data_IF_708801698058
#
_entry.id   IF_708801698058
#
_cell.length_a   1.000
_cell.length_b   1.000
_cell.length_c   1.000
_cell.angle_alpha   90.00
_cell.angle_beta   90.00
_cell.angle_gamma   90.00
#
_symmetry.space_group_name_H-M   'P 1'
#
loop_
_entity.id
_entity.type
_entity.pdbx_description
1 polymer ?
#
# COMPACT_ATOMS: atom_id res chain seq x y z
N UNK A 1 39.92 -40.84 8.21
CA UNK A 1 38.36 -41.03 8.46
C UNK A 1 37.71 -42.11 9.12
N UNK A 2 37.48 -42.75 10.19
CA UNK A 2 36.81 -44.25 9.96
C UNK A 2 35.72 -44.66 9.98
N UNK A 3 35.60 -45.86 9.96
CA UNK A 3 34.94 -46.80 9.25
C UNK A 3 33.52 -46.97 10.02
N UNK A 4 32.74 -47.02 9.44
CA UNK A 4 31.06 -47.44 9.67
C UNK A 4 31.35 -49.27 9.86
N UNK A 5 30.42 -49.98 11.09
CA UNK A 5 30.65 -50.94 11.63
C UNK A 5 28.51 -51.04 11.56
N UNK A 6 28.34 -51.88 10.99
CA UNK A 6 26.98 -52.52 11.63
C UNK A 6 26.37 -53.53 12.99
N UNK A 7 25.60 -53.52 13.19
CA UNK A 7 24.57 -54.83 14.05
C UNK A 7 23.30 -54.73 13.95
N UNK A 8 22.72 -55.73 13.59
CA UNK A 8 21.94 -55.96 13.54
C UNK A 8 21.39 -56.80 14.67
N UNK A 9 19.84 -56.62 14.69
CA UNK A 9 18.70 -57.32 15.12
C UNK A 9 17.17 -57.84 14.91
N UNK A 10 17.17 -59.46 14.29
CA UNK A 10 16.32 -59.79 14.31
C UNK A 10 15.27 -60.01 15.98
N UNK A 11 13.94 -59.65 15.34
CA UNK A 11 13.22 -60.88 16.28
C UNK A 11 11.78 -60.53 16.09
N UNK A 12 10.91 -62.12 15.42
CA UNK A 12 9.59 -62.09 14.96
C UNK A 12 9.53 -62.70 16.68
N UNK A 13 7.71 -61.99 16.93
CA UNK A 13 7.06 -62.49 17.27
C UNK A 13 6.41 -63.67 17.40
N UNK A 14 6.33 -64.86 18.67
CA UNK A 14 5.32 -65.99 18.49
C UNK A 14 5.13 -66.49 19.75
N UNK A 15 4.13 -66.68 20.52
CA UNK A 15 3.57 -67.83 20.91
C UNK A 15 4.26 -68.54 22.32
N UNK A 16 3.65 -68.48 23.66
CA UNK A 16 2.32 -68.88 24.21
C UNK A 16 2.37 -68.33 25.64
N UNK A 17 1.42 -68.26 26.51
CA UNK A 17 1.09 -69.29 27.73
C UNK A 17 1.33 -69.17 28.96
N UNK A 18 1.19 -68.02 29.90
CA UNK A 18 0.08 -68.19 31.32
C UNK A 18 1.05 -69.24 32.52
N UNK A 19 1.34 -68.57 33.44
CA UNK A 19 0.88 -68.98 34.30
C UNK A 19 1.44 -67.92 35.78
N UNK A 20 0.85 -67.89 36.65
CA UNK A 20 0.34 -67.10 38.32
C UNK A 20 1.61 -67.75 38.76
N UNK A 21 2.08 -66.81 39.81
CA UNK A 21 1.99 -66.82 41.34
C UNK A 21 3.35 -66.52 42.15
N UNK A 22 3.54 -65.58 43.18
CA UNK A 22 4.16 -65.50 44.05
C UNK A 22 5.03 -64.60 44.32
N UNK A 23 4.57 -63.41 45.48
CA UNK A 23 4.68 -62.40 45.79
C UNK A 23 5.87 -62.55 47.09
N UNK A 24 6.97 -61.92 46.93
CA UNK A 24 7.40 -61.86 48.41
C UNK A 24 8.33 -60.06 48.18
N UNK A 25 7.84 -59.36 49.06
CA UNK A 25 7.92 -57.88 49.26
C UNK A 25 9.61 -58.19 50.05
N UNK A 26 10.44 -56.85 49.84
CA UNK A 26 11.17 -56.56 50.81
C UNK A 26 12.10 -54.99 50.28
N UNK A 27 11.50 -53.91 51.31
CA UNK A 27 12.11 -52.45 51.18
C UNK A 27 13.29 -52.62 51.36
N UNK A 28 13.77 -51.46 50.63
CA UNK A 28 15.03 -51.19 51.03
C UNK A 28 15.41 -49.61 49.90
N UNK A 29 14.97 -48.60 50.55
CA UNK A 29 15.31 -46.98 50.14
C UNK A 29 15.19 -46.50 49.00
N UNK A 30 14.86 -45.39 48.74
CA UNK A 30 14.89 -44.69 47.55
C UNK A 30 15.95 -43.53 48.05
N UNK A 31 17.35 -43.19 47.25
CA UNK A 31 17.82 -41.81 47.27
C UNK A 31 16.97 -40.97 46.23
N UNK A 32 17.02 -39.92 46.74
CA UNK A 32 16.03 -38.73 45.90
C UNK A 32 16.87 -38.39 44.91
N UNK A 33 16.41 -37.84 43.48
CA UNK A 33 17.69 -37.20 42.77
C UNK A 33 16.85 -36.75 40.77
N UNK A 34 15.46 -37.27 41.05
CA UNK A 34 15.17 -36.10 39.58
C UNK A 34 14.45 -35.20 39.81
N UNK A 35 14.64 -34.03 39.47
CA UNK A 35 14.18 -32.99 38.97
C UNK A 35 13.60 -32.82 38.04
N UNK A 36 11.84 -33.01 38.37
CA UNK A 36 10.88 -33.45 37.63
C UNK A 36 10.54 -32.03 37.53
N UNK A 37 10.50 -31.62 36.15
CA UNK A 37 10.63 -29.97 35.57
C UNK A 37 9.26 -29.85 35.73
N UNK A 38 8.83 -28.86 36.84
CA UNK A 38 7.65 -28.97 37.68
C UNK A 38 6.70 -28.19 36.24
N UNK A 39 5.68 -29.25 36.10
CA UNK A 39 5.16 -29.20 34.74
C UNK A 39 3.99 -28.12 35.08
N UNK A 40 3.45 -28.39 36.40
CA UNK A 40 2.56 -27.27 37.45
C UNK A 40 3.24 -26.23 37.29
N UNK A 41 4.35 -25.59 37.58
CA UNK A 41 4.91 -24.54 37.48
C UNK A 41 5.38 -23.79 35.88
N UNK A 42 5.43 -24.60 35.03
CA UNK A 42 5.50 -24.17 33.47
C UNK A 42 4.29 -23.90 32.91
N UNK A 43 3.14 -24.98 33.48
CA UNK A 43 1.59 -23.84 32.83
C UNK A 43 1.43 -22.87 33.92
N UNK A 44 2.15 -22.69 34.55
CA UNK A 44 1.13 -21.13 34.95
C UNK A 44 2.22 -20.39 34.70
N UNK A 45 3.50 -20.30 34.47
CA UNK A 45 3.99 -19.65 33.72
C UNK A 45 3.42 -19.14 31.84
N UNK A 46 3.04 -20.21 31.57
CA UNK A 46 2.88 -19.63 30.07
C UNK A 46 1.09 -19.03 30.07
N UNK A 47 0.74 -19.32 31.21
CA UNK A 47 -0.85 -19.01 31.51
C UNK A 47 -0.61 -17.53 31.80
N UNK A 48 0.37 -17.23 32.67
CA UNK A 48 0.87 -15.94 32.99
C UNK A 48 1.56 -14.67 31.71
N UNK A 49 2.54 -15.32 31.11
CA UNK A 49 2.98 -14.86 29.96
C UNK A 49 1.80 -14.52 29.03
N UNK A 50 0.79 -15.56 28.38
CA UNK A 50 -0.48 -15.53 27.85
C UNK A 50 -1.32 -14.27 28.23
N UNK A 51 -1.37 -13.97 29.40
CA UNK A 51 -2.45 -13.10 30.43
C UNK A 51 -1.66 -11.54 29.66
N UNK A 52 -0.56 -11.61 29.83
CA UNK A 52 0.23 -10.32 29.95
C UNK A 52 -0.15 -9.74 28.44
N UNK A 53 0.30 -10.70 27.69
CA UNK A 53 0.43 -10.42 26.32
C UNK A 53 -1.05 -10.35 25.78
N UNK A 54 -1.96 -10.91 26.30
CA UNK A 54 -3.16 -10.59 25.78
C UNK A 54 -3.87 -9.41 26.46
N UNK A 55 -3.50 -8.70 27.94
CA UNK A 55 -3.15 -7.43 28.07
C UNK A 55 -2.99 -6.92 27.56
N UNK A 56 -1.83 -6.60 27.15
CA UNK A 56 -0.76 -6.26 26.08
C UNK A 56 -1.62 -5.46 24.73
N UNK A 57 -2.09 -6.76 24.16
CA UNK A 57 -2.78 -6.73 23.21
C UNK A 57 -4.36 -5.77 23.19
N UNK A 58 -4.71 -6.32 23.78
CA UNK A 58 -6.04 -5.00 24.56
C UNK A 58 -5.59 -3.67 24.71
N UNK A 59 -4.78 -3.63 25.52
CA UNK A 59 -4.19 -1.98 25.52
C UNK A 59 -3.68 -1.10 24.20
N UNK A 60 -2.72 -1.91 23.23
CA UNK A 60 -3.06 -1.38 22.01
C UNK A 60 -4.19 -1.89 21.11
N UNK A 61 -5.07 -2.57 21.38
CA UNK A 61 -6.24 -2.22 20.76
C UNK A 61 -7.23 -1.26 21.20
N UNK A 62 -7.00 -0.88 22.38
CA UNK A 62 -7.98 0.27 22.96
C UNK A 62 -6.94 1.59 22.62
N UNK A 63 -6.05 1.48 22.61
CA UNK A 63 -5.18 2.39 21.94
C UNK A 63 -5.11 2.51 20.50
N UNK A 64 -5.14 1.93 19.63
CA UNK A 64 -5.87 2.15 18.47
C UNK A 64 -7.14 2.89 18.44
N UNK A 65 -8.48 2.54 19.07
CA UNK A 65 -9.32 2.65 19.33
C UNK A 65 -9.54 4.10 19.53
N UNK A 66 -8.99 4.36 20.52
CA UNK A 66 -8.93 5.96 21.52
C UNK A 66 -7.75 6.83 20.72
N UNK A 67 -6.71 6.23 20.15
CA UNK A 67 -5.47 7.11 18.98
C UNK A 67 -6.55 7.45 18.15
N UNK A 68 -7.62 7.08 17.76
CA UNK A 68 -8.43 8.17 16.94
C UNK A 68 -8.61 9.79 17.55
N UNK A 69 -7.96 10.00 18.89
CA UNK A 69 -8.47 11.34 19.16
C UNK A 69 -6.92 12.00 18.99
N UNK A 70 -6.76 12.05 17.79
CA UNK A 70 -5.48 12.98 17.15
C UNK A 70 -6.70 13.92 15.97
N UNK A 71 -8.30 13.41 15.80
CA UNK A 71 -9.06 14.23 15.09
C UNK A 71 -9.63 15.06 16.59
N UNK A 72 -8.89 16.48 16.59
CA UNK A 72 -9.60 17.27 16.98
C UNK A 72 -10.70 17.55 15.85
N UNK A 73 -11.86 17.06 16.63
CA UNK A 73 -13.33 17.33 15.42
C UNK A 73 -13.32 19.13 15.41
N UNK A 74 -12.86 19.80 14.97
CA UNK A 74 -12.34 21.22 14.40
C UNK A 74 -13.82 21.16 14.74
N UNK A 75 -14.69 22.80 15.11
CA UNK A 75 -15.78 22.64 15.11
C UNK A 75 -15.55 23.77 13.89
N UNK A 76 -16.91 23.86 12.84
CA UNK A 76 -16.94 24.44 11.40
C UNK A 76 -16.31 25.96 12.00
N UNK A 77 -17.23 26.41 13.19
CA UNK A 77 -16.53 28.09 13.65
C UNK A 77 -15.21 28.20 13.62
N UNK A 78 -14.57 27.71 14.45
CA UNK A 78 -12.91 27.31 14.31
C UNK A 78 -11.96 27.04 13.28
N UNK A 79 -12.65 26.09 12.37
CA UNK A 79 -11.92 26.27 11.01
C UNK A 79 -11.64 27.81 10.29
N UNK A 80 -13.16 28.53 10.21
CA UNK A 80 -13.20 29.60 9.51
C UNK A 80 -12.68 30.98 9.99
N UNK A 81 -12.24 31.02 11.40
CA UNK A 81 -11.56 31.43 12.19
C UNK A 81 -10.16 31.70 12.31
N UNK A 82 -9.50 30.29 12.30
CA UNK A 82 -7.99 30.08 11.95
C UNK A 82 -7.44 29.95 10.73
N UNK A 83 -8.61 29.92 9.58
CA UNK A 83 -8.43 29.77 8.14
C UNK A 83 -8.10 31.72 7.60
N UNK A 84 -8.71 32.31 8.60
CA UNK A 84 -8.93 33.66 8.84
C UNK A 84 -7.31 34.49 9.38
N UNK A 85 -7.08 33.72 10.56
CA UNK A 85 -5.93 34.26 11.28
C UNK A 85 -4.83 33.55 10.35
N UNK A 86 -4.54 32.68 9.77
CA UNK A 86 -3.68 32.40 8.92
C UNK A 86 -3.78 32.82 7.00
N UNK A 87 -4.94 33.96 7.08
CA UNK A 87 -4.85 34.22 5.44
C UNK A 87 -5.21 33.64 4.46
N UNK A 88 -5.80 32.26 5.08
CA UNK A 88 -5.71 30.83 4.47
C UNK A 88 -7.06 30.86 3.09
N UNK A 89 -6.90 31.13 2.16
CA UNK A 89 -7.90 30.94 0.72
C UNK A 89 -8.61 29.58 0.92
N UNK A 90 -9.76 29.53 0.97
CA UNK A 90 -10.44 28.35 0.51
C UNK A 90 -11.67 28.46 0.70
N UNK A 91 -11.93 27.81 -0.72
CA UNK A 91 -13.63 27.77 -0.78
C UNK A 91 -14.52 26.73 -0.98
N UNK A 92 -15.38 25.79 -0.08
CA UNK A 92 -15.96 24.83 0.18
C UNK A 92 -16.45 24.28 -0.85
N UNK A 93 -16.47 23.38 -1.64
CA UNK A 93 -16.99 22.85 -2.98
C UNK A 93 -18.80 22.18 -1.90
N UNK A 94 -19.62 21.57 -2.28
CA UNK A 94 -20.48 21.19 -1.94
C UNK A 94 -20.28 19.59 -1.88
N UNK A 95 -19.84 19.28 -0.65
CA UNK A 95 -19.73 18.08 -0.52
C UNK A 95 -20.67 16.72 -0.35
N UNK A 96 -21.03 16.15 -0.77
CA UNK A 96 -22.20 14.48 -0.74
C UNK A 96 -21.16 13.74 0.02
N UNK A 97 -22.25 13.50 1.17
CA UNK A 97 -21.86 12.11 1.62
C UNK A 97 -21.70 10.77 1.41
N UNK A 98 -20.58 9.96 1.43
CA UNK A 98 -20.28 8.95 0.58
C UNK A 98 -19.25 7.79 1.59
N UNK A 99 -20.26 6.58 1.13
CA UNK A 99 -19.27 5.73 2.03
C UNK A 99 -18.42 5.28 1.52
N UNK A 100 -17.49 4.61 1.68
CA UNK A 100 -16.20 4.38 1.30
C UNK A 100 -15.71 3.01 2.04
N UNK A 101 -14.74 2.39 0.97
CA UNK A 101 -13.86 1.27 1.93
C UNK A 101 -12.52 0.99 1.44
N UNK A 102 -11.75 0.02 1.97
CA UNK A 102 -10.90 0.12 1.79
C UNK A 102 -10.55 -0.73 0.41
N UNK A 103 -9.68 -0.92 -0.54
CA UNK A 103 -9.46 -1.62 -1.58
C UNK A 103 -8.03 -2.54 -1.68
N UNK A 104 -8.33 -3.74 -2.04
CA UNK A 104 -7.44 -4.42 -2.12
C UNK A 104 -7.15 -4.65 -3.97
N UNK A 105 -6.43 -4.96 -4.40
CA UNK A 105 -5.77 -4.83 -5.47
C UNK A 105 -4.31 -5.95 -6.09
N UNK A 106 -4.46 -6.50 -6.94
CA UNK A 106 -3.47 -7.41 -7.02
C UNK A 106 -2.86 -7.12 -8.61
N UNK A 107 -1.16 -7.19 -8.18
CA UNK A 107 -0.01 -6.58 -9.55
C UNK A 107 -0.63 -7.09 -10.66
N UNK A 108 -0.79 -6.79 -11.68
CA UNK A 108 -1.12 -7.36 -12.77
C UNK A 108 0.23 -8.19 -13.37
N UNK A 109 0.10 -9.10 -14.34
CA UNK A 109 0.38 -9.79 -15.07
C UNK A 109 0.61 -9.34 -16.77
N UNK A 110 1.79 -8.76 -17.50
CA UNK A 110 1.25 -9.02 -18.48
C UNK A 110 1.22 -10.30 -19.65
N UNK A 111 0.27 -10.84 -19.96
CA UNK A 111 0.22 -12.01 -20.98
C UNK A 111 1.10 -11.48 -22.52
N UNK A 112 1.29 -12.49 -23.32
CA UNK A 112 1.47 -12.44 -25.08
C UNK A 112 0.31 -12.22 -25.21
N UNK A 113 -0.44 -12.93 -24.85
CA UNK A 113 -2.50 -12.75 -25.31
C UNK A 113 -2.57 -11.10 -25.54
N UNK A 114 -2.40 -10.50 -24.31
CA UNK A 114 -3.01 -9.20 -24.21
C UNK A 114 -2.12 -8.08 -24.83
N UNK A 115 -0.63 -8.64 -25.00
CA UNK A 115 0.13 -7.41 -26.06
C UNK A 115 0.35 -8.09 -27.46
N UNK A 116 -0.66 -8.59 -27.88
CA UNK A 116 -0.53 -9.44 -29.49
C UNK A 116 -1.50 -8.30 -30.10
N UNK A 117 -2.25 -7.91 -29.57
CA UNK A 117 -2.96 -6.11 -30.02
C UNK A 117 -1.81 -4.95 -30.59
N UNK A 118 -1.04 -4.83 -29.63
CA UNK A 118 0.07 -3.63 -29.42
C UNK A 118 0.90 -4.43 -30.46
N UNK A 119 0.96 -4.20 -31.75
CA UNK A 119 2.10 -4.60 -32.37
C UNK A 119 2.47 -4.08 -33.46
N UNK A 120 2.68 -2.46 -33.02
CA UNK A 120 3.46 -1.40 -33.42
C UNK A 120 5.17 -1.33 -32.60
N UNK A 121 5.25 -2.05 -31.19
CA UNK A 121 6.19 -1.94 -30.15
C UNK A 121 6.55 -3.74 -30.29
N UNK A 122 7.74 -3.39 -29.21
CA UNK A 122 8.43 -4.71 -28.97
C UNK A 122 8.32 -4.55 -27.50
N UNK A 123 8.27 -5.33 -26.62
CA UNK A 123 8.44 -5.45 -25.30
C UNK A 123 8.99 -6.53 -24.49
N UNK A 124 9.03 -5.53 -23.64
CA UNK A 124 10.06 -6.59 -22.29
C UNK A 124 9.51 -6.13 -20.72
N UNK A 125 9.91 -6.98 -20.09
CA UNK A 125 9.28 -7.11 -18.81
C UNK A 125 10.48 -7.09 -17.79
N UNK A 126 10.39 -5.96 -17.13
CA UNK A 126 11.39 -5.72 -15.77
C UNK A 126 11.36 -6.62 -14.51
N UNK A 127 12.25 -6.66 -13.81
CA UNK A 127 12.10 -7.26 -12.24
C UNK A 127 10.83 -5.84 -11.54
N UNK A 128 9.69 -6.93 -10.90
CA UNK A 128 8.63 -6.30 -10.35
C UNK A 128 7.27 -6.11 -11.33
N UNK A 129 7.29 -6.89 -12.41
CA UNK A 129 6.14 -7.13 -13.07
C UNK A 129 6.28 -5.48 -13.71
N UNK A 130 7.38 -4.78 -14.44
CA UNK A 130 7.06 -3.45 -14.87
C UNK A 130 7.27 -3.82 -16.74
N UNK A 131 6.23 -3.49 -16.52
CA UNK A 131 5.75 -3.91 -18.71
C UNK A 131 7.27 -2.32 -19.62
N UNK A 132 8.11 -2.82 -20.61
CA UNK A 132 8.77 -1.92 -20.84
C UNK A 132 8.27 -1.91 -22.66
N UNK A 133 7.82 -1.04 -23.02
CA UNK A 133 7.13 -1.23 -24.25
C UNK A 133 8.25 0.06 -25.61
N UNK A 134 8.83 -0.55 -26.37
CA UNK A 134 9.50 0.26 -26.87
C UNK A 134 8.69 0.44 -27.99
N UNK A 135 8.94 1.57 -29.11
CA UNK A 135 8.15 1.92 -30.07
C UNK A 135 8.85 2.06 -31.64
N UNK A 136 8.32 1.32 -32.49
CA UNK A 136 9.03 0.96 -33.87
C UNK A 136 8.67 2.10 -34.97
N UNK A 137 7.60 2.82 -34.30
CA UNK A 137 6.74 4.26 -35.23
C UNK A 137 7.05 5.14 -34.52
N UNK A 138 7.57 6.35 -35.35
CA UNK A 138 7.37 7.96 -34.58
C UNK A 138 5.96 8.11 -34.13
N UNK A 139 5.88 8.23 -33.21
CA UNK A 139 4.57 8.77 -32.79
C UNK A 139 4.69 9.77 -31.81
N UNK A 140 4.20 11.38 -32.45
CA UNK A 140 4.58 12.58 -31.40
C UNK A 140 3.61 12.55 -30.29
N UNK A 141 3.92 12.99 -29.03
CA UNK A 141 3.22 13.28 -27.54
C UNK A 141 2.62 14.84 -28.09
N UNK A 142 2.85 15.58 -29.19
CA UNK A 142 2.42 16.90 -29.30
C UNK A 142 0.92 16.94 -30.45
N UNK A 143 0.49 17.49 -30.61
CA UNK A 143 -0.92 17.61 -31.59
C UNK A 143 -0.13 18.94 -32.91
N UNK A 144 -1.59 18.76 -33.65
CA UNK A 144 -1.16 19.98 -34.89
C UNK A 144 -0.69 21.04 -34.33
N UNK A 145 -1.14 21.50 -32.89
CA UNK A 145 -0.92 23.10 -32.74
C UNK A 145 0.52 23.19 -31.55
N UNK A 146 1.05 22.35 -31.20
CA UNK A 146 2.05 21.94 -30.77
C UNK A 146 1.86 21.73 -28.93
N UNK A 147 0.82 21.33 -28.79
CA UNK A 147 0.02 21.35 -27.24
C UNK A 147 0.36 19.74 -26.81
N UNK A 148 0.80 18.96 -25.88
CA UNK A 148 1.02 17.97 -25.48
C UNK A 148 -0.27 17.49 -25.36
N UNK A 149 -0.62 16.04 -26.11
CA UNK A 149 -1.98 15.75 -25.87
C UNK A 149 -1.63 13.97 -26.00
N UNK A 150 -2.04 13.28 -24.74
CA UNK A 150 -1.93 11.84 -24.63
C UNK A 150 -3.10 11.30 -24.92
N UNK A 151 -3.99 11.50 -25.04
CA UNK A 151 -5.20 10.92 -24.90
C UNK A 151 -5.18 9.65 -26.13
N UNK A 152 -4.96 10.39 -27.29
CA UNK A 152 -5.12 8.73 -28.60
C UNK A 152 -4.03 8.25 -28.45
N UNK A 153 -3.20 8.59 -27.90
CA UNK A 153 -1.58 8.03 -27.97
C UNK A 153 -2.03 6.64 -26.52
N UNK A 154 -2.42 6.81 -25.67
CA UNK A 154 -2.83 6.22 -23.98
C UNK A 154 -3.76 5.15 -25.14
N UNK A 155 -5.24 5.81 -26.23
CA UNK A 155 -6.02 4.51 -26.44
C UNK A 155 -5.38 4.01 -27.10
N UNK A 156 -4.78 4.04 -27.65
CA UNK A 156 -3.94 3.21 -29.33
C UNK A 156 -2.84 2.10 -29.11
N UNK A 157 -2.05 2.73 -28.11
CA UNK A 157 -0.81 1.99 -27.92
C UNK A 157 -0.81 1.67 -26.71
N UNK A 158 -1.27 2.01 -25.68
CA UNK A 158 -0.80 1.49 -24.13
C UNK A 158 -2.21 0.30 -23.75
N UNK A 159 -1.77 -0.69 -22.96
CA UNK A 159 -2.63 -1.69 -22.39
C UNK A 159 -3.75 -0.62 -21.58
N UNK A 160 -4.95 -1.06 -21.77
CA UNK A 160 -5.87 -0.07 -21.09
C UNK A 160 -5.34 1.06 -20.43
N UNK A 161 -4.79 2.01 -21.87
CA UNK A 161 -4.30 3.45 -21.35
C UNK A 161 -5.72 4.47 -20.43
N UNK A 162 -7.07 4.16 -21.22
CA UNK A 162 -7.99 4.89 -20.54
C UNK A 162 -8.18 5.19 -18.93
N UNK A 163 -7.52 4.08 -18.15
CA UNK A 163 -7.23 3.96 -16.82
C UNK A 163 -6.55 4.55 -16.65
N UNK A 164 -5.68 5.73 -17.50
CA UNK A 164 -4.60 6.20 -16.49
C UNK A 164 -4.64 7.83 -16.89
N UNK A 165 -4.34 8.63 -16.34
CA UNK A 165 -4.56 10.26 -16.09
C UNK A 165 -3.29 10.58 -15.53
N UNK A 166 -2.98 11.70 -16.72
CA UNK A 166 -1.87 12.30 -16.36
C UNK A 166 -1.56 13.40 -14.99
N UNK A 167 -0.33 12.77 -14.23
CA UNK A 167 -0.52 13.78 -13.12
C UNK A 167 0.89 14.51 -13.43
N UNK A 168 1.94 14.17 -14.43
CA UNK A 168 2.94 15.45 -14.00
C UNK A 168 3.66 15.15 -15.53
N UNK A 169 4.02 16.35 -15.88
CA UNK A 169 4.27 16.61 -17.56
C UNK A 169 5.93 17.52 -17.03
N UNK A 170 7.23 16.14 -17.24
CA UNK A 170 8.60 16.82 -17.12
C UNK A 170 9.43 17.17 -18.19
N UNK A 171 8.86 18.12 -18.81
CA UNK A 171 9.67 18.84 -20.27
C UNK A 171 11.12 18.60 -20.26
N UNK A 172 11.30 18.89 -19.16
CA UNK A 172 13.45 18.78 -18.92
C UNK A 172 13.80 17.44 -18.45
N UNK A 173 13.31 16.59 -18.39
CA UNK A 173 13.50 15.03 -18.57
C UNK A 173 12.90 14.37 -19.77
N UNK A 174 12.18 14.98 -20.48
CA UNK A 174 11.55 14.41 -21.57
C UNK A 174 10.48 13.21 -21.31
N UNK A 175 9.59 13.50 -20.30
CA UNK A 175 8.80 12.19 -19.65
C UNK A 175 7.76 12.90 -19.11
N UNK A 176 6.24 11.75 -19.33
CA UNK A 176 5.02 12.45 -18.84
C UNK A 176 4.86 11.10 -17.32
N UNK A 177 4.19 11.71 -16.37
CA UNK A 177 3.78 10.40 -15.74
C UNK A 177 2.19 10.37 -15.27
N UNK A 178 2.07 9.32 -15.20
CA UNK A 178 0.17 9.30 -14.80
C UNK A 178 0.07 7.88 -14.25
N UNK A 179 -1.14 8.13 -13.29
CA UNK A 179 -1.68 7.61 -12.66
C UNK A 179 -2.40 6.76 -12.71
N UNK A 180 -2.68 5.55 -12.53
CA UNK A 180 -3.70 4.70 -12.93
C UNK A 180 -4.94 4.84 -12.12
N UNK A 181 -6.35 4.78 -12.37
CA UNK A 181 -7.17 4.89 -11.78
C UNK A 181 -8.20 3.85 -11.47
N UNK A 182 -8.74 3.74 -10.48
CA UNK A 182 -10.43 2.83 -9.90
C UNK A 182 -11.41 3.42 -9.94
N UNK A 183 -12.52 2.72 -10.64
CA UNK A 183 -13.98 3.37 -10.50
C UNK A 183 -13.96 5.06 -11.20
N UNK A 184 -13.10 5.62 -11.20
CA UNK A 184 -12.91 7.08 -11.98
C UNK A 184 -11.81 7.66 -10.90
N UNK A 185 -11.83 6.80 -9.79
CA UNK A 185 -10.59 7.42 -8.81
C UNK A 185 -9.18 6.99 -8.90
N UNK A 186 -7.96 8.42 -8.54
CA UNK A 186 -7.04 7.77 -8.73
C UNK A 186 -6.27 7.46 -7.79
N UNK A 187 -5.04 6.59 -8.20
CA UNK A 187 -4.82 5.84 -7.37
C UNK A 187 -2.95 6.19 -7.10
N UNK A 188 -2.78 7.55 -5.64
CA UNK A 188 -1.76 8.27 -5.56
C UNK A 188 -0.74 7.13 -5.10
N UNK A 189 0.80 8.02 -5.93
CA UNK A 189 2.13 7.35 -5.95
C UNK A 189 1.72 6.14 -5.39
N UNK A 190 1.30 4.98 -6.31
CA UNK A 190 1.90 3.89 -6.57
C UNK A 190 2.63 3.36 -7.02
N UNK A 191 4.22 2.80 -6.78
CA UNK A 191 4.62 2.42 -7.92
C UNK A 191 4.23 0.93 -8.64
N UNK A 192 3.51 0.77 -8.24
CA UNK A 192 2.72 -0.32 -8.83
C UNK A 192 1.40 -0.49 -10.17
N UNK A 193 1.38 1.14 -10.19
CA UNK A 193 -0.75 1.57 -10.69
C UNK A 193 0.47 3.03 -11.53
N UNK A 194 1.31 2.60 -11.83
CA UNK A 194 1.58 3.99 -13.05
C UNK A 194 2.47 3.56 -14.49
N UNK A 195 2.31 4.75 -15.27
CA UNK A 195 2.60 4.85 -16.48
C UNK A 195 3.52 5.93 -16.75
N UNK A 196 4.86 5.75 -16.99
CA UNK A 196 5.70 6.53 -17.74
C UNK A 196 6.17 6.68 -18.85
N UNK A 197 5.79 8.02 -19.84
CA UNK A 197 5.96 7.98 -21.64
C UNK A 197 7.35 8.65 -21.25
N UNK A 198 7.86 7.74 -22.23
CA UNK A 198 9.44 9.09 -22.69
C UNK A 198 9.26 9.26 -24.34
N UNK A 199 10.01 10.57 -24.52
CA UNK A 199 10.30 10.72 -25.59
C UNK A 199 11.45 11.25 -26.46
N UNK A 200 11.82 11.74 -27.38
CA UNK A 200 13.44 12.39 -27.60
C UNK A 200 13.07 13.91 -27.91
N UNK A 201 14.17 14.47 -28.39
CA UNK A 201 14.03 15.87 -28.61
C UNK A 201 13.25 15.89 -29.97
N UNK A 202 12.77 15.75 -30.60
CA UNK A 202 11.44 16.10 -31.59
C UNK A 202 10.23 15.37 -30.94
N UNK A 203 10.39 15.14 -30.18
CA UNK A 203 8.99 15.12 -29.37
C UNK A 203 7.79 13.66 -29.91
N UNK A 204 8.61 12.95 -30.30
CA UNK A 204 8.14 11.01 -30.47
C UNK A 204 8.44 10.39 -29.07
N UNK A 205 7.63 9.97 -29.16
CA UNK A 205 7.61 8.59 -27.90
C UNK A 205 8.89 7.63 -28.53
N UNK A 206 9.74 7.65 -27.53
CA UNK A 206 10.80 6.38 -27.53
C UNK A 206 10.41 5.36 -27.08
N UNK A 207 9.64 5.31 -25.65
CA UNK A 207 8.91 3.83 -24.64
C UNK A 207 8.33 4.32 -23.90
N UNK A 208 7.59 3.48 -23.63
CA UNK A 208 7.17 3.74 -21.78
C UNK A 208 7.01 2.45 -21.23
N UNK A 209 7.19 2.89 -20.12
CA UNK A 209 7.07 1.92 -18.66
C UNK A 209 5.45 1.68 -17.91
N UNK A 210 4.95 0.73 -17.97
CA UNK A 210 3.75 0.61 -17.31
C UNK A 210 3.92 -0.66 -16.53
N UNK A 211 3.18 -0.24 -15.16
CA UNK A 211 2.83 -1.10 -13.91
C UNK A 211 1.32 -0.76 -13.88
N UNK A 212 0.73 -2.25 -13.53
CA UNK A 212 -0.85 -2.03 -13.44
C UNK A 212 -1.47 -2.75 -12.42
N UNK A 213 -2.41 -2.72 -11.60
CA UNK A 213 -2.81 -3.13 -11.04
C UNK A 213 -4.22 -3.87 -11.41
N UNK A 214 -4.90 -4.99 -11.23
CA UNK A 214 -6.31 -5.53 -11.33
C UNK A 214 -6.58 -6.09 -10.35
N UNK A 215 -8.07 -6.77 -10.34
CA UNK A 215 -8.57 -7.18 -9.41
C UNK A 215 -8.82 -6.41 -8.26
N UNK A 216 -9.42 -5.54 -8.19
CA UNK A 216 -9.90 -4.64 -6.97
C UNK A 216 -10.96 -4.93 -6.17
N UNK A 217 -10.27 -5.30 -5.16
CA UNK A 217 -11.65 -6.08 -4.62
C UNK A 217 -11.47 -4.85 -3.20
N UNK A 218 -12.96 -4.33 -3.17
CA UNK A 218 -13.43 -3.79 -1.96
C UNK A 218 -13.60 -4.45 -0.70
N UNK A 219 -13.07 -4.37 0.36
CA UNK A 219 -12.79 -5.29 1.63
C UNK A 219 -12.69 -4.46 3.08
N UNK A 220 -13.10 -4.61 4.31
CA UNK A 220 -13.88 -4.25 5.40
C UNK A 220 -15.57 -3.53 5.18
N UNK A 221 -16.04 -3.22 6.33
CA UNK A 221 -17.38 -2.48 6.04
C UNK A 221 -16.80 -0.73 5.55
N UNK A 222 -17.79 -0.59 4.92
CA UNK A 222 -18.44 1.07 4.45
C UNK A 222 -18.12 1.68 5.85
N UNK A 223 -17.48 2.59 5.30
CA UNK A 223 -17.13 3.87 6.89
C UNK A 223 -17.59 5.32 5.82
N UNK A 224 -18.20 6.27 6.48
CA UNK A 224 -18.36 7.07 6.40
C UNK A 224 -16.90 8.15 5.94
N UNK A 225 -16.85 8.92 4.91
CA UNK A 225 -15.99 9.58 4.09
C UNK A 225 -16.12 10.83 4.85
N UNK A 226 -14.72 11.52 5.42
CA UNK A 226 -14.37 12.52 6.05
C UNK A 226 -14.97 13.54 4.96
N UNK A 227 -15.21 14.45 5.07
CA UNK A 227 -15.76 15.89 4.67
C UNK A 227 -14.23 16.50 4.64
N UNK A 228 -14.32 17.58 3.00
CA UNK A 228 -13.44 18.26 2.50
C UNK A 228 -12.63 19.33 3.73
N UNK A 229 -13.90 20.14 4.58
CA UNK A 229 -13.67 20.73 5.81
C UNK A 229 -13.17 20.19 6.42
N UNK A 230 -13.19 19.12 6.99
CA UNK A 230 -12.50 18.03 7.81
C UNK A 230 -11.01 17.62 7.69
N UNK A 231 -11.11 17.44 5.97
CA UNK A 231 -9.89 17.02 5.31
C UNK A 231 -8.90 18.32 5.87
N UNK A 232 -9.35 19.34 4.98
CA UNK A 232 -8.50 20.54 4.88
C UNK A 232 -8.42 21.62 6.59
N UNK A 233 -9.43 21.34 7.35
CA UNK A 233 -8.75 21.60 8.81
C UNK A 233 -8.38 20.86 9.22
N UNK A 234 -8.10 19.61 9.43
CA UNK A 234 -6.88 18.75 10.08
C UNK A 234 -5.20 19.18 9.20
N UNK A 235 -5.35 19.96 7.87
CA UNK A 235 -4.22 20.36 7.82
C UNK A 235 -3.45 21.58 8.28
N UNK A 236 -4.75 22.68 7.99
CA UNK A 236 -4.40 24.17 8.78
C UNK A 236 -4.32 24.09 10.97
N UNK A 237 -4.70 23.20 11.03
CA UNK A 237 -4.34 22.68 12.95
C UNK A 237 -3.68 22.01 12.67
N UNK A 238 -2.90 21.10 12.20
CA UNK A 238 -1.30 20.11 12.15
C UNK A 238 -0.26 21.29 11.93
N UNK A 239 -0.58 22.51 11.29
CA UNK A 239 0.42 23.45 10.68
C UNK A 239 0.74 22.93 9.40
N UNK A 240 0.21 22.15 8.78
CA UNK A 240 0.52 21.96 7.14
C UNK A 240 0.46 23.06 6.48
N UNK A 241 -0.58 23.38 5.97
CA UNK A 241 -0.89 24.67 5.03
C UNK A 241 -0.02 25.99 5.50
N UNK A 242 0.64 26.43 4.77
CA UNK A 242 1.71 28.24 5.15
C UNK A 242 0.56 29.02 5.39
N UNK A 243 0.96 30.23 6.15
CA UNK A 243 0.16 31.25 5.79
C UNK A 243 0.35 31.85 4.03
N UNK A 244 -0.74 32.48 4.04
CA UNK A 244 -1.51 33.03 2.60
C UNK A 244 -1.44 32.03 1.36
N UNK A 245 -1.63 30.67 2.00
CA UNK A 245 -1.85 29.71 1.13
C UNK A 245 -3.03 30.04 0.26
N UNK A 246 -3.39 29.57 -0.67
CA UNK A 246 -4.84 28.92 -0.92
C UNK A 246 -4.99 27.34 -1.66
N UNK A 247 -6.08 27.04 -1.03
CA UNK A 247 -6.57 25.56 -1.44
C UNK A 247 -7.50 25.61 -2.80
N UNK A 248 -6.96 25.01 -3.88
CA UNK A 248 -6.95 24.84 -5.51
C UNK A 248 -7.79 23.75 -5.32
N UNK A 249 -7.97 22.97 -4.88
CA UNK A 249 -9.40 21.41 -5.07
C UNK A 249 -8.01 20.57 -3.98
N UNK A 250 -9.59 20.12 -3.67
CA UNK A 250 -9.93 18.33 -3.04
C UNK A 250 -10.51 17.21 -3.40
N UNK A 251 -9.36 16.66 -4.01
CA UNK A 251 -9.94 15.19 -4.90
C UNK A 251 -9.76 14.26 -4.43
N UNK A 252 -10.92 13.25 -3.85
CA UNK A 252 -11.20 11.56 -3.99
C UNK A 252 -10.17 10.96 -4.54
N UNK A 253 -9.74 10.04 -3.76
CA UNK A 253 -9.05 8.86 -4.77
C UNK A 253 -8.12 7.61 -3.70
N UNK A 254 -7.54 6.89 -3.98
CA UNK A 254 -6.63 6.24 -3.22
C UNK A 254 -5.18 6.10 -2.82
N UNK A 255 -4.91 5.70 -1.98
CA UNK A 255 -3.27 5.83 -1.73
C UNK A 255 -3.02 4.24 -1.08
N UNK A 256 -1.34 4.15 -1.23
CA UNK A 256 -1.13 2.51 -0.99
C UNK A 256 -0.76 2.73 0.45
N UNK A 257 -1.30 1.87 1.00
CA UNK A 257 -1.46 1.62 2.58
C UNK A 257 -0.72 0.54 3.04
N UNK A 258 -0.47 -0.67 2.43
CA UNK A 258 0.61 -1.87 2.81
C UNK A 258 0.68 -2.26 1.32
N UNK A 259 2.07 -2.36 1.09
CA UNK A 259 2.09 -3.26 -0.16
C UNK A 259 2.81 -4.66 0.41
N UNK A 260 2.23 -6.16 -0.42
CA UNK A 260 2.81 -7.20 -0.26
C UNK A 260 3.16 -7.72 -1.70
N UNK A 261 3.82 -8.82 -1.47
CA UNK A 261 4.41 -9.08 -2.48
C UNK A 261 3.61 -9.20 -4.11
N UNK A 262 2.53 -9.57 -3.95
CA UNK A 262 1.59 -9.91 -5.20
C UNK A 262 0.18 -8.98 -5.05
N UNK A 263 0.03 -8.26 -3.77
CA UNK A 263 -1.35 -7.70 -3.50
C UNK A 263 -1.10 -6.43 -2.59
N UNK A 264 -1.69 -5.27 -3.16
CA UNK A 264 -1.39 -3.83 -2.69
C UNK A 264 -3.09 -3.79 -1.60
N UNK A 265 -2.94 -2.85 -0.83
CA UNK A 265 -3.80 -2.30 -0.25
C UNK A 265 -3.90 -0.63 -0.03
N UNK A 266 -5.08 -0.48 -0.34
CA UNK A 266 -4.86 1.26 -0.37
C UNK A 266 -6.60 1.71 0.47
N UNK A 267 -5.88 3.31 0.84
CA UNK A 267 -6.68 3.88 1.53
C UNK A 267 -7.14 5.05 0.71
N UNK A 268 -8.89 4.62 0.72
CA UNK A 268 -9.43 6.21 0.38
C UNK A 268 -8.59 7.02 0.99
N UNK A 269 -8.07 8.36 0.18
CA UNK A 269 -7.68 9.38 0.73
C UNK A 269 -7.86 10.63 -0.08
N UNK A 270 -8.16 12.07 0.24
CA UNK A 270 -7.72 13.51 0.05
C UNK A 270 -6.73 13.67 -0.49
N UNK A 271 -6.54 14.12 -1.83
CA UNK A 271 -5.64 15.17 -2.15
C UNK A 271 -5.73 16.70 -2.13
N UNK A 272 -5.25 17.34 -1.14
CA UNK A 272 -5.66 18.36 -1.36
C UNK A 272 -4.44 19.49 -1.77
N UNK A 273 -4.56 20.24 -3.14
CA UNK A 273 -3.93 20.96 -3.84
C UNK A 273 -3.70 22.37 -3.30
N UNK A 274 -2.62 22.87 -2.74
CA UNK A 274 -2.63 23.82 -2.34
C UNK A 274 -1.08 25.06 -3.02
N UNK A 275 -1.92 26.24 -3.75
CA UNK A 275 -1.03 27.47 -3.99
C UNK A 275 -0.47 28.15 -2.99
N UNK A 276 1.04 27.98 -2.97
CA UNK A 276 1.55 29.03 -2.24
C UNK A 276 1.50 30.26 -2.54
N UNK A 277 2.48 31.54 -1.22
CA UNK A 277 2.17 32.55 -2.15
C UNK A 277 3.14 32.78 -3.32
N UNK A 278 4.27 32.03 -3.23
CA UNK A 278 5.36 32.23 -4.28
C UNK A 278 5.30 31.28 -5.30
N UNK A 279 3.95 30.91 -5.36
CA UNK A 279 3.09 30.17 -6.70
C UNK A 279 3.47 28.53 -6.36
N UNK A 280 4.44 28.34 -5.64
CA UNK A 280 4.74 26.61 -5.90
C UNK A 280 3.49 26.25 -5.66
N UNK A 281 3.24 25.13 -6.13
CA UNK A 281 1.51 23.95 -5.76
C UNK A 281 2.42 22.50 -4.82
N UNK A 282 1.60 22.53 -3.94
CA UNK A 282 2.11 21.34 -2.84
C UNK A 282 0.94 20.59 -2.94
N UNK A 283 0.69 19.52 -3.12
CA UNK A 283 -0.27 18.14 -3.06
C UNK A 283 0.07 17.55 -1.84
N UNK A 284 -1.20 17.41 -1.01
CA UNK A 284 -0.87 16.94 0.48
C UNK A 284 -1.96 15.69 0.66
N UNK A 285 -1.75 14.78 1.35
CA UNK A 285 -3.07 13.73 1.06
C UNK A 285 -3.10 13.04 2.43
N UNK A 286 -4.40 12.65 2.33
CA UNK A 286 -5.03 12.72 3.83
C UNK A 286 -5.73 11.36 4.09
N UNK A 287 -5.71 10.59 4.65
CA UNK A 287 -6.33 9.48 4.84
C UNK A 287 -7.84 9.77 4.97
N UNK A 288 -8.62 9.36 4.50
CA UNK A 288 -10.06 9.88 4.34
C UNK A 288 -11.04 9.37 5.14
N UNK A 289 -10.82 8.66 5.28
CA UNK A 289 -11.65 7.90 6.78
C UNK A 289 -10.88 8.24 8.12
N UNK A 290 -9.86 7.95 8.21
CA UNK A 290 -8.86 8.42 9.74
C UNK A 290 -7.77 9.98 10.08
N UNK A 291 -8.55 10.66 8.87
CA UNK A 291 -7.78 11.83 9.28
C UNK A 291 -6.38 12.60 9.03
N UNK A 292 -5.28 11.34 9.06
CA UNK A 292 -4.58 11.50 9.38
C UNK A 292 -3.51 11.81 7.41
N UNK A 293 -2.61 12.39 8.18
CA UNK A 293 -1.76 12.65 6.87
C UNK A 293 -0.96 11.65 6.52
N UNK A 294 -1.10 11.27 4.88
CA UNK A 294 -0.05 10.62 4.50
C UNK A 294 1.51 10.91 4.03
N UNK A 295 2.66 10.63 4.48
CA UNK A 295 3.74 10.93 3.70
C UNK A 295 4.49 9.80 2.67
N UNK A 296 4.27 10.12 1.50
CA UNK A 296 5.32 9.33 0.65
C UNK A 296 6.52 9.50 0.73
N UNK A 297 7.20 8.46 1.23
CA UNK A 297 8.59 8.57 0.69
C UNK A 297 8.74 8.45 -0.91
N UNK A 298 9.82 9.58 -0.89
CA UNK A 298 9.80 9.39 -2.47
C UNK A 298 10.87 8.54 -2.51
N UNK A 299 10.47 7.34 -3.07
CA UNK A 299 11.53 6.06 -4.14
C UNK A 299 12.25 6.84 -5.25
N UNK A 300 13.49 7.12 -3.99
CA UNK A 300 14.98 7.73 -5.66
C UNK A 300 15.09 6.73 -5.82
N UNK A 301 14.91 7.40 -7.30
CA UNK A 301 15.17 6.00 -8.91
C UNK A 301 16.45 6.03 -8.39
N UNK A 302 17.32 5.15 -7.13
CA UNK A 302 18.63 4.71 -7.53
C UNK A 302 18.99 4.25 -8.70
N UNK A 303 19.71 4.73 -9.51
CA UNK A 303 20.95 3.96 -10.75
C UNK A 303 21.77 3.29 -9.48
N UNK A 304 21.32 2.03 -9.92
CA UNK A 304 22.24 0.99 -9.28
C UNK A 304 22.80 0.06 -10.79
N UNK A 305 23.22 0.80 -11.21
CA UNK A 305 24.80 0.54 -12.44
C UNK A 305 25.86 -0.24 -11.72
N UNK A 306 25.63 -1.46 -11.84
CA UNK A 306 26.68 -2.01 -11.43
C UNK A 306 26.88 -3.51 -13.23
#
# INVERSE_FOLDING_TARGET
MMKIEDCSLRSLAGITSLKIIGSVSCRHSIPEGVNSLDWNKTKTIFIIVFSVLNIFLYLLYLDRQTGVDNMQVVPKVSLEETLTMEEITYNPIPFMKKEVSYLSAHIATFSDEDLKELSSQTFRTSENSRLIADMKKEVSVKNEKDEFEFDDYLLKYVLKGSDYVLWELDEENQCAVFFQRVKSETIFHSPNATLVIHWDDQYNVTYYEQSMLDDFVSFNHKKDLLSQDEAVGSLVTRGYLKQGSTVMHVKYGYSTLVQLTETQVFAPTWNVQVKLEDGAIENYFINAIEGKVLEFQPNTLEEQTE
#
